data_IF_789738551475
#
_entry.id   IF_789738551475
#
_cell.length_a   1.000
_cell.length_b   1.000
_cell.length_c   1.000
_cell.angle_alpha   90.00
_cell.angle_beta   90.00
_cell.angle_gamma   90.00
#
_symmetry.space_group_name_H-M   'P 1'
#
loop_
_entity.id
_entity.type
_entity.pdbx_description
1 polymer ?
#
# COMPACT_ATOMS: atom_id res chain seq x y z
N UNK A 1 -9.09 -71.43 14.08
CA UNK A 1 -9.47 -69.65 14.16
C UNK A 1 -9.44 -68.97 15.45
N UNK A 2 -8.82 -67.64 15.55
CA UNK A 2 -8.24 -66.77 16.06
C UNK A 2 -8.77 -65.65 16.10
N UNK A 3 -9.57 -65.43 17.47
CA UNK A 3 -10.56 -63.77 16.95
C UNK A 3 -10.16 -62.43 17.15
N UNK A 4 -8.66 -62.71 17.44
CA UNK A 4 -8.38 -61.10 17.61
C UNK A 4 -7.19 -60.76 16.92
N UNK A 5 -7.05 -60.83 15.85
CA UNK A 5 -6.23 -60.42 14.86
C UNK A 5 -6.82 -59.11 13.75
N UNK A 6 -8.00 -59.72 13.58
CA UNK A 6 -8.71 -58.50 13.23
C UNK A 6 -9.14 -57.34 13.29
N UNK A 7 -9.30 -57.13 14.96
CA UNK A 7 -9.62 -55.84 15.57
C UNK A 7 -8.69 -54.75 15.60
N UNK A 8 -7.73 -55.54 16.29
CA UNK A 8 -5.87 -54.46 16.11
C UNK A 8 -5.77 -53.95 14.72
N UNK A 9 -6.01 -54.22 13.75
CA UNK A 9 -5.82 -54.04 12.11
C UNK A 9 -6.28 -52.71 12.12
N UNK A 10 -8.00 -52.69 12.57
CA UNK A 10 -9.01 -51.56 12.31
C UNK A 10 -8.56 -50.51 13.20
N UNK A 11 -8.31 -50.64 14.59
CA UNK A 11 -7.87 -49.20 15.29
C UNK A 11 -6.44 -48.74 14.97
N UNK A 12 -5.55 -49.65 14.75
CA UNK A 12 -4.14 -48.73 14.19
C UNK A 12 -4.32 -48.04 12.77
N UNK A 13 -5.18 -48.44 11.73
CA UNK A 13 -5.52 -47.78 10.71
C UNK A 13 -6.17 -46.65 10.70
N UNK A 14 -7.33 -46.09 11.82
CA UNK A 14 -7.76 -45.07 12.29
C UNK A 14 -7.37 -44.34 13.20
N UNK A 15 -6.37 -44.53 13.66
CA UNK A 15 -5.28 -43.54 14.33
C UNK A 15 -4.14 -42.87 13.25
N UNK A 16 -3.90 -43.52 12.24
CA UNK A 16 -3.18 -43.06 11.41
C UNK A 16 -3.41 -41.99 10.28
N UNK A 17 -4.95 -41.83 10.25
CA UNK A 17 -5.99 -41.29 8.96
C UNK A 17 -6.34 -39.65 9.60
N UNK A 18 -6.09 -39.51 10.91
CA UNK A 18 -6.47 -38.06 12.01
C UNK A 18 -5.01 -37.76 11.91
N UNK A 19 -4.04 -37.92 11.15
CA UNK A 19 -2.87 -37.06 11.69
C UNK A 19 -2.75 -35.66 10.22
N UNK A 20 -3.56 -36.28 9.11
CA UNK A 20 -3.35 -35.78 7.49
C UNK A 20 -3.98 -34.74 7.25
N UNK A 21 -5.05 -33.99 8.43
CA UNK A 21 -5.71 -32.74 7.84
C UNK A 21 -5.29 -31.18 8.75
N UNK A 22 -3.97 -31.76 8.51
CA UNK A 22 -3.26 -30.23 9.12
C UNK A 22 -2.58 -29.52 7.42
N UNK A 23 -3.84 -29.04 6.75
CA UNK A 23 -3.48 -28.28 5.81
C UNK A 23 -2.26 -27.08 6.46
N UNK A 24 -1.38 -26.89 4.74
CA UNK A 24 -0.13 -25.88 4.72
C UNK A 24 -0.41 -25.17 5.57
N UNK A 25 0.36 -23.98 5.76
CA UNK A 25 0.38 -23.08 6.79
C UNK A 25 0.06 -21.87 5.88
N UNK A 26 -1.51 -21.27 6.04
CA UNK A 26 -1.43 -20.08 4.97
C UNK A 26 -0.33 -18.89 5.48
N UNK A 27 0.57 -18.44 4.46
CA UNK A 27 1.41 -17.03 4.37
C UNK A 27 0.89 -16.14 3.54
N UNK A 28 1.84 -14.98 3.77
CA UNK A 28 1.63 -13.67 2.79
C UNK A 28 1.59 -14.15 1.63
N UNK A 29 3.17 -15.20 1.25
CA UNK A 29 3.73 -15.51 0.36
C UNK A 29 2.63 -16.49 -0.66
N UNK A 30 2.42 -17.35 0.02
CA UNK A 30 1.52 -18.56 -0.52
C UNK A 30 -0.13 -17.64 -1.02
N UNK A 31 -0.16 -16.71 -0.42
CA UNK A 31 -1.62 -16.23 -0.42
C UNK A 31 -1.65 -15.03 -2.06
N UNK A 32 -0.20 -14.37 -2.16
CA UNK A 32 0.11 -13.99 -3.27
C UNK A 32 0.47 -14.56 -4.20
N UNK A 33 0.63 -16.03 -4.40
CA UNK A 33 1.11 -17.12 -5.74
C UNK A 33 -0.08 -17.65 -5.80
N UNK A 34 -1.30 -18.10 -5.21
CA UNK A 34 -2.80 -17.62 -5.28
C UNK A 34 -3.38 -17.28 -6.32
N UNK A 35 -3.14 -16.02 -6.03
CA UNK A 35 -3.80 -14.93 -6.05
C UNK A 35 -3.63 -14.20 -7.78
N UNK A 36 -2.45 -15.29 -8.66
CA UNK A 36 -2.12 -15.29 -9.64
C UNK A 36 -2.44 -16.58 -10.60
N UNK A 37 -2.97 -17.47 -9.39
CA UNK A 37 -3.34 -18.36 -10.19
C UNK A 37 -4.30 -19.04 -10.85
N UNK A 38 -4.44 -18.82 -11.75
CA UNK A 38 -5.72 -19.03 -12.81
C UNK A 38 -6.74 -20.39 -12.32
N UNK A 39 -5.87 -21.31 -11.73
CA UNK A 39 -6.14 -22.70 -11.77
C UNK A 39 -6.74 -22.74 -10.52
N UNK A 40 -6.16 -21.84 -9.99
CA UNK A 40 -6.56 -21.80 -7.93
C UNK A 40 -8.31 -21.19 -8.05
N UNK A 41 -8.03 -20.24 -8.56
CA UNK A 41 -9.20 -19.41 -8.81
C UNK A 41 -10.56 -19.86 -9.31
N UNK A 42 -10.21 -20.35 -10.09
CA UNK A 42 -11.49 -21.61 -10.66
C UNK A 42 -12.02 -22.52 -9.51
N UNK A 43 -11.33 -22.73 -8.16
CA UNK A 43 -11.77 -23.56 -7.23
C UNK A 43 -12.27 -23.04 -5.76
N UNK A 44 -13.28 -23.94 -5.69
CA UNK A 44 -13.71 -23.33 -4.23
C UNK A 44 -12.67 -23.37 -3.20
N UNK A 45 -12.03 -22.71 -2.31
CA UNK A 45 -11.11 -22.10 -1.24
C UNK A 45 -11.64 -23.42 -0.55
N UNK A 46 -10.53 -24.34 0.13
CA UNK A 46 -10.48 -25.23 1.35
C UNK A 46 -9.46 -25.00 2.43
N UNK A 47 -9.90 -24.82 3.30
CA UNK A 47 -11.07 -24.49 3.87
C UNK A 47 -11.48 -23.37 3.64
N UNK A 48 -13.13 -23.46 3.35
CA UNK A 48 -13.94 -22.02 3.49
C UNK A 48 -13.74 -20.95 3.81
N UNK A 49 -13.77 -19.94 3.40
CA UNK A 49 -13.42 -18.75 3.83
C UNK A 49 -14.42 -17.68 3.88
N UNK A 50 -14.70 -17.21 4.76
CA UNK A 50 -15.83 -15.81 4.21
C UNK A 50 -14.75 -14.64 4.43
N UNK A 51 -15.33 -14.14 2.84
CA UNK A 51 -14.42 -12.94 2.24
C UNK A 51 -15.12 -12.22 3.14
N UNK A 52 -14.84 -10.70 3.62
CA UNK A 52 -15.10 -9.69 4.21
C UNK A 52 -14.00 -8.47 3.55
N UNK A 53 -14.71 -7.78 2.64
CA UNK A 53 -14.35 -6.79 2.02
C UNK A 53 -14.70 -5.33 2.73
N UNK A 54 -13.88 -4.32 3.46
CA UNK A 54 -14.34 -2.87 3.31
C UNK A 54 -13.24 -2.45 3.06
N UNK A 55 -14.11 -0.91 2.11
CA UNK A 55 -13.13 -0.11 1.28
C UNK A 55 -14.10 1.39 1.75
N UNK A 56 -13.23 2.47 1.92
CA UNK A 56 -13.70 3.75 1.78
C UNK A 56 -13.87 3.98 0.57
N UNK A 57 -14.97 4.76 0.20
CA UNK A 57 -15.93 5.48 -0.89
C UNK A 57 -16.50 6.78 -0.49
N UNK A 58 -16.25 7.90 -1.23
CA UNK A 58 -17.48 8.90 -1.20
C UNK A 58 -18.24 8.80 -1.67
N UNK A 59 -19.47 8.84 -0.28
CA UNK A 59 -20.58 8.66 -0.20
C UNK A 59 -21.63 9.32 -1.70
N UNK A 60 -21.09 10.04 -2.50
CA UNK A 60 -21.71 10.77 -3.58
C UNK A 60 -21.34 10.02 -4.78
N UNK A 61 -20.77 9.21 -4.63
CA UNK A 61 -20.73 8.50 -5.74
C UNK A 61 -21.73 6.90 -5.88
N UNK A 62 -22.34 7.42 -6.69
CA UNK A 62 -23.90 6.28 -7.02
C UNK A 62 -23.99 5.72 -8.14
N UNK A 63 -23.58 5.91 -9.10
CA UNK A 63 -23.43 5.93 -10.72
C UNK A 63 -23.02 5.81 -11.63
N UNK A 64 -22.17 5.13 -12.71
CA UNK A 64 -21.41 5.26 -13.52
C UNK A 64 -21.71 6.20 -14.38
N UNK A 65 -23.35 6.28 -14.77
CA UNK A 65 -23.93 7.18 -15.36
C UNK A 65 -23.88 8.69 -14.86
N UNK A 66 -23.30 9.11 -13.73
CA UNK A 66 -23.47 10.40 -13.34
C UNK A 66 -21.73 10.33 -13.16
N UNK A 67 -21.64 10.63 -14.28
CA UNK A 67 -19.94 11.51 -14.35
C UNK A 67 -19.25 12.49 -13.37
N UNK A 68 -20.09 13.70 -12.28
CA UNK A 68 -19.26 14.54 -11.78
C UNK A 68 -19.61 13.57 -10.41
N UNK A 69 -20.77 12.46 -10.29
CA UNK A 69 -20.42 11.50 -9.00
C UNK A 69 -19.78 10.46 -9.04
N UNK A 70 -19.80 9.98 -9.86
CA UNK A 70 -18.59 8.96 -10.52
C UNK A 70 -17.52 9.18 -9.53
N UNK A 71 -16.73 10.31 -10.07
CA UNK A 71 -15.51 10.81 -9.48
C UNK A 71 -15.20 11.91 -8.30
N UNK A 72 -16.78 11.55 -7.54
CA UNK A 72 -16.76 12.86 -6.32
C UNK A 72 -15.29 12.75 -5.64
N UNK A 73 -14.60 11.81 -5.59
CA UNK A 73 -13.55 11.90 -4.60
C UNK A 73 -12.09 12.22 -5.67
N UNK A 74 -12.41 12.76 -6.06
CA UNK A 74 -11.56 13.13 -7.54
C UNK A 74 -9.66 12.47 -7.79
N UNK A 75 -9.67 11.09 -7.67
CA UNK A 75 -9.23 10.01 -7.95
C UNK A 75 -9.39 10.25 -9.79
N UNK A 76 -9.82 10.40 -10.66
CA UNK A 76 -10.12 10.22 -11.62
C UNK A 76 -8.99 10.95 -12.65
N UNK A 77 -8.49 11.83 -12.01
CA UNK A 77 -7.31 13.18 -12.57
C UNK A 77 -7.51 14.06 -13.61
N UNK A 78 -9.13 13.92 -14.08
CA UNK A 78 -9.82 14.55 -14.92
C UNK A 78 -10.53 15.39 -14.10
N UNK A 79 -11.24 15.79 -13.18
CA UNK A 79 -12.42 16.89 -12.55
C UNK A 79 -11.47 18.08 -11.79
N UNK A 80 -10.62 18.50 -12.68
CA UNK A 80 -10.33 19.61 -11.64
C UNK A 80 -9.18 20.23 -12.20
N UNK A 81 -8.73 19.69 -13.24
CA UNK A 81 -7.24 20.29 -13.99
C UNK A 81 -5.92 19.76 -13.73
N UNK A 82 -4.98 19.24 -14.18
CA UNK A 82 -3.97 18.98 -14.53
C UNK A 82 -3.14 20.65 -14.39
N UNK A 83 -3.93 21.68 -13.29
CA UNK A 83 -3.52 22.55 -12.87
C UNK A 83 -2.64 22.18 -11.84
N UNK A 84 -1.25 21.62 -11.96
CA UNK A 84 -0.34 22.08 -11.49
C UNK A 84 -0.44 22.65 -10.00
N UNK A 85 -0.40 21.49 -9.22
CA UNK A 85 -0.59 21.83 -7.84
C UNK A 85 0.78 21.78 -7.39
N UNK A 86 1.47 22.89 -7.15
CA UNK A 86 2.73 23.22 -6.61
C UNK A 86 2.20 24.20 -5.16
N UNK A 87 3.41 23.24 -4.25
CA UNK A 87 3.55 24.02 -2.74
C UNK A 87 5.34 24.22 -3.09
N UNK A 88 5.81 25.24 -2.26
CA UNK A 88 7.03 25.23 -1.73
C UNK A 88 7.08 24.79 -0.72
N UNK A 89 8.19 23.55 -0.71
CA UNK A 89 8.53 23.09 0.45
C UNK A 89 9.12 23.25 1.52
N UNK A 90 9.43 23.31 2.58
CA UNK A 90 10.98 23.29 3.57
C UNK A 90 10.46 22.28 4.39
N UNK A 91 11.96 21.64 4.22
CA UNK A 91 12.26 19.98 4.73
C UNK A 91 12.96 20.62 5.80
N UNK A 92 13.14 19.85 7.07
CA UNK A 92 13.55 19.90 8.07
C UNK A 92 14.06 18.41 9.04
N UNK A 93 15.22 18.17 9.62
CA UNK A 93 15.12 17.09 10.36
C UNK A 93 15.39 17.43 11.74
N UNK A 94 15.25 16.84 12.37
CA UNK A 94 14.88 17.14 14.55
C UNK A 94 14.67 18.43 14.27
N UNK A 95 14.10 19.36 13.97
CA UNK A 95 13.79 20.56 13.79
C UNK A 95 14.92 21.28 13.20
N UNK A 96 15.35 20.78 12.93
CA UNK A 96 16.56 21.81 11.79
C UNK A 96 16.50 21.74 10.11
N UNK A 97 16.72 22.83 9.75
CA UNK A 97 15.93 23.05 8.35
C UNK A 97 17.01 22.56 7.44
N UNK A 98 16.24 21.73 6.57
CA UNK A 98 17.40 21.46 5.32
C UNK A 98 17.06 21.80 4.31
N UNK A 99 18.39 22.63 3.96
CA UNK A 99 18.33 23.21 2.21
C UNK A 99 17.50 24.75 2.27
N UNK A 100 17.64 24.87 1.05
CA UNK A 100 16.32 25.91 0.86
C UNK A 100 15.39 25.18 0.53
N UNK A 101 14.17 25.86 0.68
CA UNK A 101 12.82 25.98 0.16
C UNK A 101 13.03 24.99 -1.42
N UNK A 102 12.08 24.25 -1.30
CA UNK A 102 11.88 23.45 -3.00
C UNK A 102 10.38 23.38 -3.60
N UNK A 103 10.89 24.28 -4.42
CA UNK A 103 9.54 24.28 -5.46
C UNK A 103 9.11 23.40 -6.02
N UNK A 104 8.07 22.10 -6.41
CA UNK A 104 8.07 21.48 -7.28
C UNK A 104 6.64 21.58 -7.83
N UNK A 105 7.14 22.64 -8.92
CA UNK A 105 6.01 22.70 -9.65
C UNK A 105 6.45 22.25 -11.06
N UNK A 106 5.90 22.06 -11.54
CA UNK A 106 5.76 21.83 -13.37
C UNK A 106 4.36 22.08 -13.79
N UNK A 107 4.34 21.94 -15.47
CA UNK A 107 3.62 22.18 -16.23
C UNK A 107 3.32 20.71 -16.68
N UNK A 108 2.55 19.97 -16.31
CA UNK A 108 1.99 18.26 -16.30
C UNK A 108 2.33 17.68 -15.44
N UNK A 109 2.04 16.33 -15.23
CA UNK A 109 2.46 15.28 -14.22
C UNK A 109 3.83 14.77 -14.95
N UNK A 110 4.63 15.18 -14.08
CA UNK A 110 6.10 14.20 -14.08
C UNK A 110 6.21 13.74 -13.08
N UNK A 111 7.26 13.07 -12.49
CA UNK A 111 8.28 12.86 -11.59
C UNK A 111 9.30 13.47 -11.47
N UNK A 112 9.67 14.03 -10.11
CA UNK A 112 10.29 15.38 -9.90
C UNK A 112 11.84 14.59 -10.06
N UNK A 113 11.70 13.22 -9.94
CA UNK A 113 13.58 12.61 -9.29
C UNK A 113 13.38 12.60 -8.05
N UNK A 114 14.55 11.97 -7.79
CA UNK A 114 15.29 11.78 -6.03
C UNK A 114 16.14 14.12 -5.93
N UNK A 115 15.15 14.44 -5.17
CA UNK A 115 15.67 15.66 -4.98
C UNK A 115 16.19 15.61 -3.55
N UNK A 116 17.48 16.46 -3.22
CA UNK A 116 18.38 16.25 -2.56
C UNK A 116 17.72 17.43 -1.34
N UNK A 117 17.46 17.12 -0.10
CA UNK A 117 16.92 17.87 0.61
C UNK A 117 17.58 18.43 1.61
N UNK A 118 18.94 17.39 1.67
CA UNK A 118 20.27 18.57 2.31
C UNK A 118 21.54 16.95 3.10
N UNK A 119 22.52 17.49 3.66
CA UNK A 119 23.24 16.39 4.48
C UNK A 119 23.03 16.70 6.04
N UNK A 120 23.06 15.49 7.03
CA UNK A 120 22.78 15.57 8.01
C UNK A 120 23.70 13.88 8.64
N UNK A 121 24.47 14.23 9.54
CA UNK A 121 24.65 13.02 10.19
C UNK A 121 23.52 12.56 10.81
N UNK A 122 23.52 11.33 11.33
CA UNK A 122 22.49 10.16 11.65
C UNK A 122 22.83 9.93 12.92
N UNK A 123 22.82 9.97 14.04
CA UNK A 123 23.37 9.15 15.31
C UNK A 123 21.61 7.59 15.19
N UNK A 124 22.12 6.24 15.88
CA UNK A 124 21.21 5.84 16.09
C UNK A 124 20.30 5.78 16.64
N UNK A 125 18.74 5.89 16.66
CA UNK A 125 17.35 6.30 17.17
C UNK A 125 16.34 6.50 16.23
N UNK A 126 15.60 7.33 16.76
CA UNK A 126 14.42 7.78 15.93
C UNK A 126 14.67 9.18 15.37
N UNK A 127 14.39 9.53 14.49
CA UNK A 127 14.59 10.92 13.63
C UNK A 127 12.63 11.29 13.23
N UNK A 128 12.93 12.58 13.15
CA UNK A 128 11.54 13.45 12.86
C UNK A 128 11.89 14.14 11.24
N UNK A 129 12.09 13.98 10.62
CA UNK A 129 11.34 14.55 9.10
C UNK A 129 10.33 15.26 9.33
N UNK A 130 10.34 16.94 9.00
CA UNK A 130 8.94 17.83 9.11
C UNK A 130 9.31 18.04 7.51
N UNK A 131 7.92 18.01 7.25
CA UNK A 131 7.59 19.30 5.30
C UNK A 131 6.60 20.24 6.03
N UNK A 132 7.20 21.46 5.80
CA UNK A 132 6.70 22.54 6.01
C UNK A 132 5.87 22.69 4.56
N UNK A 133 4.86 23.20 4.32
CA UNK A 133 4.46 24.14 3.29
C UNK A 133 4.29 25.74 3.43
N UNK A 134 5.47 26.32 2.91
CA UNK A 134 5.80 27.85 2.95
C UNK A 134 5.35 28.83 2.05
N UNK A 135 5.15 28.12 0.78
CA UNK A 135 4.32 28.98 0.13
C UNK A 135 3.80 27.99 -1.33
N UNK A 136 3.87 28.73 -1.98
CA UNK A 136 2.66 27.96 -3.47
C UNK A 136 3.59 29.02 -4.91
N UNK A 137 4.06 28.15 -5.64
CA UNK A 137 4.69 28.97 -7.16
C UNK A 137 3.17 29.66 -7.81
N UNK A 138 3.69 30.76 -8.38
CA UNK A 138 3.02 32.06 -8.67
C UNK A 138 1.99 31.45 -10.05
N UNK A 139 2.04 30.23 -10.48
CA UNK A 139 1.55 29.65 -11.93
C UNK A 139 0.64 28.67 -11.09
N UNK A 140 1.07 28.07 -9.69
CA UNK A 140 -0.29 26.97 -9.18
C UNK A 140 -1.35 27.26 -9.23
N UNK A 141 -2.25 26.79 -9.42
CA UNK A 141 -3.25 26.40 -8.89
C UNK A 141 -3.45 26.26 -7.56
N UNK A 142 -3.43 26.98 -6.37
CA UNK A 142 -2.79 26.57 -4.92
C UNK A 142 -4.24 26.08 -3.86
N UNK A 143 -3.46 24.39 -3.82
CA UNK A 143 -4.37 23.84 -3.29
C UNK A 143 -3.73 22.88 -1.79
N UNK A 144 -2.24 23.33 -1.61
CA UNK A 144 -1.96 23.35 -0.23
C UNK A 144 -1.39 22.04 -0.38
N UNK A 145 -0.80 21.27 -1.22
CA UNK A 145 -1.21 19.46 -1.33
C UNK A 145 0.71 19.25 -1.68
N UNK A 146 0.83 17.89 -1.04
CA UNK A 146 2.38 17.46 -1.31
C UNK A 146 2.48 16.04 -1.17
N UNK A 147 3.04 15.84 -2.36
CA UNK A 147 3.14 14.22 -2.48
C UNK A 147 4.75 14.28 -2.04
N UNK A 148 4.61 12.85 -1.33
CA UNK A 148 6.01 12.33 -0.86
C UNK A 148 6.06 10.44 -0.99
N UNK A 149 6.86 10.66 -2.12
CA UNK A 149 6.66 8.42 -2.88
C UNK A 149 7.68 7.59 -1.65
N UNK A 150 8.48 8.56 -1.29
CA UNK A 150 9.78 7.31 -0.41
C UNK A 150 11.16 9.00 0.00
N UNK A 151 11.60 8.66 0.81
CA UNK A 151 12.88 9.10 1.39
C UNK A 151 13.81 7.64 1.48
N UNK A 152 15.06 8.32 0.45
CA UNK A 152 16.44 7.55 0.45
C UNK A 152 17.38 8.65 1.34
N UNK A 153 17.59 7.83 1.86
CA UNK A 153 19.37 8.06 2.48
C UNK A 153 20.27 7.40 2.00
N UNK A 154 21.51 8.40 1.70
CA UNK A 154 22.90 7.84 0.96
C UNK A 154 23.91 8.66 1.50
N UNK A 155 24.74 7.50 1.88
CA UNK A 155 25.54 7.97 2.77
C UNK A 155 26.51 9.42 1.51
N UNK A 156 26.60 10.32 2.94
CA UNK A 156 27.51 11.29 2.11
C UNK A 156 28.98 11.39 1.19
N UNK A 157 29.12 11.96 0.37
CA UNK A 157 30.43 11.76 -0.17
C UNK A 157 31.92 11.98 0.42
#
# INVERSE_FOLDING_TARGET
MRPGLRWVVCVVASILAAVAAAGEAVTLNSLLEEMVNFDAVARWPQPAYTCRQASSYDRRTKTPADADGWFANTDNMDGSGAALRSTVLRASFDGEKLGEPLDLYNNGVVTTGPKALGERALDAGEHRLTVEIVGANAAAVKRHMVGLDYVKLEPAK
#
